data_IF_159179980500
#
_entry.id   IF_159179980500
#
_cell.length_a   1.000
_cell.length_b   1.000
_cell.length_c   1.000
_cell.angle_alpha   90.00
_cell.angle_beta   90.00
_cell.angle_gamma   90.00
#
_symmetry.space_group_name_H-M   'P 1'
#
loop_
_entity.id
_entity.type
_entity.pdbx_description
1 polymer ?
#
# COMPACT_ATOMS: atom_id res chain seq x y z
N UNK A 1 8.41 -17.82 7.77
CA UNK A 1 8.20 -16.88 8.71
C UNK A 1 6.67 -16.18 8.33
N UNK A 2 5.63 -16.21 8.81
CA UNK A 2 4.25 -15.47 8.60
C UNK A 2 4.33 -14.00 8.86
N UNK A 3 4.53 -13.07 7.83
CA UNK A 3 4.16 -11.20 7.98
C UNK A 3 2.98 -10.84 8.53
N UNK A 4 3.12 -9.82 9.29
CA UNK A 4 3.93 -9.36 9.36
C UNK A 4 4.63 -9.94 11.30
N UNK A 5 5.78 -9.58 11.17
CA UNK A 5 6.38 -10.65 12.21
C UNK A 5 6.30 -9.87 13.73
N UNK A 6 6.05 -10.30 14.69
CA UNK A 6 5.86 -9.72 16.39
C UNK A 6 6.54 -10.69 17.47
N UNK A 7 6.81 -10.49 18.21
CA UNK A 7 6.97 -11.09 19.62
C UNK A 7 6.05 -11.56 19.88
N UNK A 8 6.59 -12.86 20.13
CA UNK A 8 5.57 -14.29 20.76
C UNK A 8 6.06 -14.80 21.94
N UNK A 9 4.59 -14.69 23.44
CA UNK A 9 6.05 -14.68 24.56
C UNK A 9 4.81 -16.16 24.81
N UNK A 10 5.62 -17.38 25.01
CA UNK A 10 5.05 -18.82 26.04
C UNK A 10 5.10 -18.43 27.33
N UNK A 11 4.31 -18.89 28.05
CA UNK A 11 4.78 -19.29 29.14
C UNK A 11 4.18 -21.03 29.88
N UNK A 12 4.78 -21.41 29.76
CA UNK A 12 4.89 -22.65 30.22
C UNK A 12 5.07 -23.24 31.33
N UNK A 13 3.82 -24.23 32.31
CA UNK A 13 3.98 -24.53 33.63
C UNK A 13 5.35 -25.01 33.82
N UNK A 14 5.97 -24.66 35.23
CA UNK A 14 6.67 -25.78 36.09
C UNK A 14 6.82 -26.80 35.69
N UNK A 15 6.11 -27.84 35.90
CA UNK A 15 5.52 -29.22 36.02
C UNK A 15 6.17 -29.66 34.72
N UNK A 16 5.30 -29.26 33.26
CA UNK A 16 5.50 -29.53 32.12
C UNK A 16 6.72 -29.07 31.62
N UNK A 17 7.88 -28.89 32.12
CA UNK A 17 9.35 -27.98 32.11
C UNK A 17 10.15 -29.53 32.93
N UNK A 18 9.80 -30.04 34.06
CA UNK A 18 10.46 -31.00 34.81
C UNK A 18 9.96 -32.46 34.87
N UNK A 19 8.98 -32.30 34.13
CA UNK A 19 8.41 -33.89 34.11
C UNK A 19 9.55 -34.79 33.17
N UNK A 20 9.51 -35.94 33.10
CA UNK A 20 10.07 -36.74 32.51
C UNK A 20 9.41 -37.35 30.99
N UNK A 21 9.92 -37.05 30.04
CA UNK A 21 8.56 -37.28 28.85
C UNK A 21 8.77 -38.53 28.79
N UNK A 22 7.98 -38.95 29.00
CA UNK A 22 8.17 -40.94 28.73
C UNK A 22 8.50 -41.26 27.26
N UNK A 23 9.28 -42.05 27.17
CA UNK A 23 9.92 -42.88 26.11
C UNK A 23 8.35 -43.33 24.85
N UNK A 24 7.66 -43.34 25.06
CA UNK A 24 6.28 -43.78 24.36
C UNK A 24 5.35 -42.69 23.70
N UNK A 25 6.01 -41.43 24.11
CA UNK A 25 5.11 -39.87 24.08
C UNK A 25 4.98 -39.78 22.52
N UNK A 26 5.90 -40.26 21.89
CA UNK A 26 5.72 -40.17 20.26
C UNK A 26 5.77 -38.62 19.96
N UNK A 27 6.55 -37.80 20.44
CA UNK A 27 7.13 -36.33 20.14
C UNK A 27 7.11 -36.22 18.42
N UNK A 28 6.44 -35.28 18.01
CA UNK A 28 7.05 -35.26 16.29
C UNK A 28 6.95 -33.41 16.46
N UNK A 29 8.42 -32.65 15.82
CA UNK A 29 8.51 -31.53 15.63
C UNK A 29 8.02 -31.39 14.65
N UNK A 30 6.55 -30.59 13.88
CA UNK A 30 6.15 -30.16 12.70
C UNK A 30 7.44 -29.72 11.66
N UNK A 31 7.45 -30.16 10.68
CA UNK A 31 8.27 -29.22 9.94
C UNK A 31 8.10 -27.83 9.81
N UNK A 32 8.63 -27.18 9.43
CA UNK A 32 8.46 -25.33 9.70
C UNK A 32 8.00 -25.43 8.35
N UNK A 33 6.69 -25.27 7.92
CA UNK A 33 5.89 -24.54 6.54
C UNK A 33 6.37 -23.17 6.38
N UNK A 34 6.98 -22.94 5.19
CA UNK A 34 7.09 -21.15 5.07
C UNK A 34 5.61 -21.00 4.30
N UNK A 35 5.18 -19.83 4.87
CA UNK A 35 3.87 -19.93 3.97
C UNK A 35 4.77 -18.79 2.92
N UNK A 36 3.99 -19.08 2.46
CA UNK A 36 3.81 -17.78 0.54
C UNK A 36 3.27 -16.17 1.07
N UNK A 37 4.40 -15.49 0.31
CA UNK A 37 3.80 -14.17 1.06
C UNK A 37 2.68 -13.78 -0.12
N UNK A 38 1.73 -13.29 0.63
CA UNK A 38 0.15 -12.34 -0.04
C UNK A 38 0.69 -11.79 -1.51
N UNK A 39 0.23 -11.86 -2.26
CA UNK A 39 0.03 -10.83 -3.38
C UNK A 39 -1.13 -10.32 -3.40
N UNK A 40 -0.98 -8.83 -4.53
CA UNK A 40 -2.29 -8.26 -4.75
C UNK A 40 -2.60 -8.59 -5.22
N UNK A 41 -4.41 -8.53 -5.39
CA UNK A 41 -5.14 -8.69 -6.94
C UNK A 41 -4.37 -7.88 -8.17
N UNK A 42 -4.44 -9.13 -9.10
CA UNK A 42 -3.91 -8.06 -10.51
C UNK A 42 -4.64 -7.21 -10.78
N UNK A 43 -5.71 -7.18 -10.67
CA UNK A 43 -6.31 -6.02 -11.29
C UNK A 43 -6.12 -4.43 -10.73
N UNK A 44 -6.37 -4.65 -9.21
CA UNK A 44 -5.87 -3.60 -8.59
C UNK A 44 -4.62 -3.24 -8.39
N UNK A 45 -3.56 -4.28 -8.48
CA UNK A 45 -2.39 -3.34 -9.22
C UNK A 45 -1.98 -2.92 -10.34
N UNK A 46 -2.75 -3.73 -11.57
CA UNK A 46 -2.99 -2.68 -13.17
C UNK A 46 -3.58 -1.50 -12.69
N UNK A 47 -4.55 -1.12 -12.19
CA UNK A 47 -5.39 0.37 -11.55
C UNK A 47 -4.36 0.85 -10.96
N UNK A 48 -3.50 0.60 -9.63
CA UNK A 48 -2.69 1.65 -9.29
C UNK A 48 -1.40 1.60 -10.30
N UNK A 49 -1.23 0.99 -11.33
CA UNK A 49 -0.22 1.27 -12.05
C UNK A 49 -0.60 2.26 -13.10
N UNK A 50 -1.74 2.13 -13.64
CA UNK A 50 -2.38 3.23 -14.35
C UNK A 50 -2.34 4.32 -13.79
N UNK A 51 -2.62 4.37 -12.55
CA UNK A 51 -3.07 6.25 -11.69
C UNK A 51 -1.70 6.01 -11.52
N UNK A 52 -0.31 5.47 -10.98
CA UNK A 52 0.83 6.79 -11.01
C UNK A 52 1.55 6.62 -12.41
N UNK A 53 1.07 5.99 -13.51
CA UNK A 53 1.49 6.50 -14.90
C UNK A 53 0.90 7.45 -15.61
N UNK A 54 -0.13 8.09 -15.01
CA UNK A 54 -1.12 9.29 -15.20
C UNK A 54 -0.96 10.34 -14.72
N UNK A 55 0.14 9.82 -13.55
CA UNK A 55 0.02 11.23 -12.56
C UNK A 55 1.16 12.22 -13.17
N UNK A 56 1.03 13.19 -13.12
CA UNK A 56 1.50 14.78 -13.32
C UNK A 56 2.97 14.74 -12.35
N UNK A 57 2.63 14.37 -10.96
CA UNK A 57 3.68 14.67 -9.96
C UNK A 57 2.86 13.18 -9.12
N UNK A 58 3.53 12.40 -9.74
CA UNK A 58 3.38 10.59 -8.89
C UNK A 58 4.52 10.89 -7.38
N UNK A 59 4.43 10.71 -6.13
CA UNK A 59 4.90 10.80 -5.24
C UNK A 59 4.58 9.72 -4.13
N UNK A 60 6.17 8.33 -3.83
CA UNK A 60 6.21 7.03 -3.23
C UNK A 60 6.50 7.07 -1.91
N UNK A 61 5.73 7.18 -1.14
CA UNK A 61 6.01 6.94 0.48
C UNK A 61 6.37 5.93 0.37
N UNK A 62 7.88 5.44 1.48
CA UNK A 62 8.15 4.32 1.35
C UNK A 62 8.72 4.22 3.13
N UNK A 63 8.18 3.51 3.59
CA UNK A 63 8.65 3.32 5.42
C UNK A 63 9.18 1.85 5.49
N UNK A 64 7.92 0.74 5.35
CA UNK A 64 8.83 -0.35 5.92
C UNK A 64 8.73 -1.32 4.59
N UNK A 65 9.06 -0.64 3.58
CA UNK A 65 8.96 -1.50 2.14
C UNK A 65 10.24 -2.39 1.64
N UNK A 66 11.35 -1.63 1.82
CA UNK A 66 12.77 -2.23 1.43
C UNK A 66 13.14 -3.19 2.27
N UNK A 67 12.62 -4.55 2.73
CA UNK A 67 13.23 -5.76 3.66
C UNK A 67 14.53 -6.01 3.42
N UNK A 68 14.42 -6.22 1.93
CA UNK A 68 15.60 -7.00 1.35
C UNK A 68 16.69 -5.83 0.27
N UNK A 69 17.44 -6.35 -0.17
CA UNK A 69 17.99 -5.27 -1.33
C UNK A 69 17.83 -5.44 -2.83
N UNK A 70 17.01 -6.56 -2.98
CA UNK A 70 16.03 -6.70 -3.95
C UNK A 70 15.20 -5.99 -3.79
N UNK A 71 14.19 -5.64 -3.09
CA UNK A 71 12.95 -4.87 -2.60
C UNK A 71 13.70 -2.99 -2.85
N UNK A 72 14.98 -2.89 -2.70
CA UNK A 72 15.67 -1.51 -2.56
C UNK A 72 15.63 -1.45 -4.33
N UNK A 73 16.48 -2.52 -4.60
CA UNK A 73 16.62 -2.45 -6.24
C UNK A 73 15.14 -2.04 -6.97
N UNK A 74 13.90 -2.62 -6.69
CA UNK A 74 12.67 -2.77 -7.53
C UNK A 74 11.83 -1.01 -7.22
N UNK A 75 12.51 -0.48 -5.68
CA UNK A 75 12.00 1.10 -5.63
C UNK A 75 12.86 1.54 -6.12
N UNK A 76 13.76 1.62 -6.65
CA UNK A 76 14.56 2.41 -7.43
C UNK A 76 14.28 2.40 -9.17
N UNK A 77 14.15 1.23 -9.33
CA UNK A 77 13.87 1.20 -10.61
C UNK A 77 12.34 1.35 -10.76
N UNK A 78 11.51 1.74 -9.74
CA UNK A 78 10.34 2.03 -10.14
C UNK A 78 9.96 3.75 -10.23
N UNK A 79 10.83 3.90 -8.94
CA UNK A 79 10.98 5.94 -8.84
C UNK A 79 11.44 6.17 -10.19
N UNK A 80 12.98 5.58 -10.88
CA UNK A 80 13.29 5.96 -12.33
C UNK A 80 12.06 5.98 -12.97
N UNK A 81 11.57 4.74 -13.27
CA UNK A 81 10.96 4.47 -14.06
C UNK A 81 9.53 5.49 -14.37
N UNK A 82 9.17 6.09 -12.95
CA UNK A 82 8.04 7.23 -13.18
C UNK A 82 8.77 8.12 -13.32
N UNK A 83 10.01 8.65 -12.69
CA UNK A 83 10.46 9.53 -12.50
C UNK A 83 9.33 10.40 -11.31
N UNK A 84 9.58 9.70 -10.51
CA UNK A 84 8.44 10.36 -9.05
C UNK A 84 9.72 10.36 -7.53
N UNK A 85 9.48 11.50 -7.02
CA UNK A 85 9.82 11.75 -5.91
C UNK A 85 9.42 10.16 -4.63
N UNK A 86 10.74 10.45 -4.20
CA UNK A 86 10.56 9.43 -3.29
C UNK A 86 10.94 10.43 -1.71
N UNK A 87 10.12 9.71 -1.01
CA UNK A 87 10.28 9.79 0.44
C UNK A 87 10.38 8.77 1.61
N UNK A 88 11.47 8.92 2.11
CA UNK A 88 12.04 7.52 3.31
C UNK A 88 11.43 8.09 4.37
N UNK A 89 10.98 7.50 5.00
CA UNK A 89 10.51 7.74 6.39
C UNK A 89 10.93 6.98 7.53
N UNK A 90 12.15 6.05 7.13
CA UNK A 90 13.31 6.12 7.88
C UNK A 90 12.82 4.90 9.03
N UNK A 91 11.91 3.97 8.77
CA UNK A 91 11.65 2.68 9.80
C UNK A 91 12.23 2.02 9.33
N UNK A 92 12.78 2.04 7.97
CA UNK A 92 14.02 0.72 7.18
C UNK A 92 14.82 2.14 6.49
N UNK A 93 16.41 1.25 5.68
CA UNK A 93 16.89 1.89 4.72
C UNK A 93 16.08 1.09 3.37
N UNK A 94 14.96 2.79 2.80
CA UNK A 94 14.08 1.85 2.32
C UNK A 94 14.88 2.42 0.63
N UNK A 95 15.44 3.90 0.04
CA UNK A 95 15.94 4.19 -0.65
C UNK A 95 17.36 4.82 -0.61
N UNK A 96 18.56 5.04 -1.59
CA UNK A 96 19.15 5.76 -1.06
C UNK A 96 19.66 6.75 -0.50
N UNK A 97 20.25 7.20 0.04
CA UNK A 97 20.04 8.79 0.50
C UNK A 97 20.74 10.14 -0.22
N UNK A 98 21.87 9.05 -1.42
CA UNK A 98 22.23 10.05 -2.01
C UNK A 98 21.74 10.43 -3.77
N UNK A 99 20.38 9.58 -4.02
CA UNK A 99 19.64 9.55 -5.10
C UNK A 99 18.98 10.91 -5.53
N UNK A 100 18.74 11.45 -6.70
CA UNK A 100 18.30 12.14 -7.00
C UNK A 100 16.67 12.66 -6.70
N UNK A 101 16.23 11.41 -6.95
CA UNK A 101 14.85 11.43 -6.40
C UNK A 101 14.49 11.02 -5.01
N UNK A 102 15.50 11.18 -4.26
CA UNK A 102 15.35 11.29 -2.47
C UNK A 102 14.84 12.88 -2.25
N UNK A 103 13.64 12.85 -1.94
CA UNK A 103 13.61 13.88 -1.60
C UNK A 103 13.02 13.91 -0.01
N UNK A 104 13.73 12.93 0.84
CA UNK A 104 12.95 12.78 2.34
C UNK A 104 13.42 14.01 3.15
N UNK A 105 14.62 14.93 2.25
CA UNK A 105 14.83 16.50 3.12
C UNK A 105 13.75 17.51 2.84
N UNK A 106 12.94 17.31 2.24
CA UNK A 106 11.93 17.73 1.89
C UNK A 106 10.29 17.42 2.21
N UNK A 107 10.08 16.57 2.69
CA UNK A 107 9.13 15.91 2.72
C UNK A 107 8.33 16.68 4.75
N UNK A 108 9.49 17.56 5.40
CA UNK A 108 9.23 18.08 6.72
C UNK A 108 9.86 18.98 6.96
N UNK A 109 9.79 20.14 6.64
CA UNK A 109 10.68 21.07 6.71
C UNK A 109 10.53 22.14 7.50
N UNK A 110 11.41 22.78 8.42
CA UNK A 110 10.40 24.15 8.92
C UNK A 110 10.09 24.21 10.78
N UNK A 111 10.36 25.30 11.39
CA UNK A 111 9.44 25.20 12.31
C UNK A 111 7.77 25.04 12.25
N UNK A 112 6.86 24.42 13.24
CA UNK A 112 5.82 24.34 13.41
C UNK A 112 4.61 25.25 12.78
N UNK A 113 3.74 25.41 12.03
CA UNK A 113 3.54 23.83 11.49
C UNK A 113 4.33 23.71 10.24
N UNK A 114 4.43 21.94 10.46
CA UNK A 114 5.13 21.35 9.90
C UNK A 114 4.98 21.20 7.83
N UNK A 115 6.15 22.43 7.67
CA UNK A 115 5.76 22.52 5.87
C UNK A 115 6.08 21.00 4.87
N UNK A 116 4.90 20.44 3.78
CA UNK A 116 5.29 19.42 3.14
C UNK A 116 4.95 19.41 1.88
N UNK A 117 5.93 20.44 1.50
CA UNK A 117 5.57 20.79 -0.43
C UNK A 117 5.45 20.12 -1.64
N UNK A 118 6.14 18.99 -0.94
CA UNK A 118 5.79 17.34 -1.67
C UNK A 118 4.61 16.86 -1.87
N UNK A 119 3.92 16.90 -0.69
CA UNK A 119 2.71 16.28 -0.55
C UNK A 119 1.65 17.28 -0.89
N UNK A 120 1.90 18.66 -0.83
CA UNK A 120 0.68 19.42 -1.25
C UNK A 120 0.56 19.53 -3.02
N UNK A 121 2.11 18.80 -3.62
CA UNK A 121 2.07 19.56 -5.01
C UNK A 121 1.56 18.22 -5.83
N UNK A 122 1.46 16.79 -4.55
CA UNK A 122 1.15 15.59 -5.25
C UNK A 122 -0.62 15.34 -6.01
N UNK A 123 -0.55 14.89 -6.84
CA UNK A 123 -1.93 14.23 -7.32
C UNK A 123 -2.29 12.53 -7.34
N UNK A 124 -0.92 12.26 -6.89
CA UNK A 124 -0.95 10.61 -6.65
C UNK A 124 -0.11 10.48 -5.65
N UNK A 125 -0.23 9.99 -4.90
CA UNK A 125 0.73 9.34 -3.81
C UNK A 125 0.28 8.02 -3.01
N UNK A 126 1.23 7.32 -3.71
CA UNK A 126 1.82 5.35 -3.12
C UNK A 126 2.42 5.29 -1.49
N UNK A 127 1.70 5.23 -0.61
CA UNK A 127 2.09 4.58 0.60
C UNK A 127 2.66 2.96 0.51
N UNK A 128 3.72 3.15 0.56
CA UNK A 128 4.78 1.77 0.76
C UNK A 128 5.18 0.88 1.87
N UNK A 129 4.02 0.18 2.71
CA UNK A 129 3.99 -0.24 4.35
C UNK A 129 4.25 1.16 5.30
N UNK A 130 3.68 2.22 4.94
CA UNK A 130 3.64 3.14 5.43
C UNK A 130 2.45 2.93 6.87
N UNK A 131 3.40 3.13 7.99
CA UNK A 131 2.98 3.51 9.80
C UNK A 131 1.62 4.12 9.67
N UNK A 132 1.62 5.25 9.45
CA UNK A 132 0.50 6.64 9.44
C UNK A 132 0.47 7.34 8.39
N UNK A 133 -0.63 6.95 6.94
CA UNK A 133 -0.77 7.11 6.03
C UNK A 133 -1.07 8.74 6.28
N UNK A 134 -2.49 8.63 7.48
CA UNK A 134 -2.87 9.47 7.79
C UNK A 134 -2.35 10.61 7.97
N UNK A 135 -1.17 11.03 9.32
CA UNK A 135 -0.63 12.21 9.06
C UNK A 135 1.08 11.97 8.02
N UNK A 136 0.45 11.38 6.99
CA UNK A 136 1.19 12.05 5.78
C UNK A 136 0.72 13.00 4.81
N UNK A 137 -0.74 13.22 4.94
CA UNK A 137 -1.66 13.87 3.95
C UNK A 137 -2.81 14.68 4.85
N UNK A 138 -2.04 14.78 5.86
CA UNK A 138 -2.95 15.68 7.21
C UNK A 138 -1.94 16.01 8.35
N UNK A 139 -1.96 16.86 8.41
CA UNK A 139 -1.52 17.80 9.97
C UNK A 139 -2.46 18.01 11.04
N UNK A 140 -2.26 17.36 12.20
CA UNK A 140 -2.82 17.77 13.25
C UNK A 140 -2.47 18.76 14.41
N UNK A 141 -3.16 19.69 14.53
CA UNK A 141 -2.64 20.35 15.48
C UNK A 141 -3.59 20.20 16.82
N UNK A 142 -3.17 19.66 18.21
CA UNK A 142 -3.87 19.45 19.34
C UNK A 142 -3.29 20.43 20.70
N UNK A 143 -3.56 21.87 20.60
CA UNK A 143 -3.37 22.53 21.63
C UNK A 143 -4.34 22.97 22.21
N UNK A 144 -4.79 24.08 22.70
CA UNK A 144 -6.06 24.53 23.00
C UNK A 144 -7.46 24.03 22.00
N UNK A 145 -7.37 23.60 21.09
CA UNK A 145 -8.59 23.43 19.88
C UNK A 145 -7.66 22.51 19.63
N UNK A 146 -8.21 21.01 18.91
CA UNK A 146 -7.75 20.28 18.00
C UNK A 146 -8.23 20.57 16.99
N UNK A 147 -7.58 20.51 15.55
CA UNK A 147 -8.02 21.32 14.65
C UNK A 147 -6.76 20.31 13.30
N UNK A 148 -7.66 19.81 12.25
CA UNK A 148 -7.08 18.99 11.30
C UNK A 148 -7.58 19.59 10.04
N UNK A 149 -6.08 19.40 9.07
CA UNK A 149 -5.89 20.42 7.61
C UNK A 149 -5.07 19.86 7.17
N UNK A 150 -5.96 19.20 6.12
CA UNK A 150 -5.12 18.62 4.90
C UNK A 150 -4.06 18.99 4.60
N UNK A 151 -2.80 18.33 4.29
CA UNK A 151 -1.48 18.83 3.48
C UNK A 151 -1.91 18.19 1.52
N UNK A 152 -2.19 17.19 1.54
CA UNK A 152 -2.27 16.84 -0.02
C UNK A 152 -3.28 17.52 -0.62
N UNK A 153 -3.34 17.84 -1.81
CA UNK A 153 -4.44 18.53 -2.87
C UNK A 153 -5.44 17.67 -2.50
N UNK A 154 -6.83 18.28 -2.82
CA UNK A 154 -8.28 18.08 -1.86
C UNK A 154 -8.66 16.75 -3.16
N UNK A 155 -8.16 16.90 -4.46
CA UNK A 155 -8.40 15.59 -5.83
C UNK A 155 -7.35 14.41 -5.48
N UNK A 156 -6.43 14.85 -4.64
CA UNK A 156 -5.20 13.72 -4.56
C UNK A 156 -5.57 12.30 -4.76
N UNK A 157 -5.25 11.34 -5.50
CA UNK A 157 -5.50 9.84 -4.64
C UNK A 157 -4.57 9.36 -4.24
N UNK A 158 -4.93 8.59 -2.96
CA UNK A 158 -4.27 8.30 -1.84
C UNK A 158 -4.06 6.56 -2.11
N UNK A 159 -3.15 5.61 -2.61
CA UNK A 159 -2.50 3.99 -3.06
C UNK A 159 -2.40 3.89 -1.81
N UNK A 160 -2.39 2.59 -0.99
CA UNK A 160 -1.40 1.92 0.19
C UNK A 160 -1.48 0.77 -0.02
N UNK A 161 -0.07 0.39 0.12
CA UNK A 161 0.12 -0.76 -0.20
C UNK A 161 0.76 -1.40 1.84
N UNK A 162 -0.31 -2.33 2.10
CA UNK A 162 0.66 -2.57 3.45
C UNK A 162 -0.08 -4.33 3.99
N UNK A 163 1.09 -5.33 4.40
CA UNK A 163 0.85 -6.17 4.52
C UNK A 163 -0.27 -6.07 6.19
N UNK A 164 -0.38 -4.64 6.63
CA UNK A 164 -0.89 -4.35 7.96
C UNK A 164 -2.27 -4.15 7.68
N UNK A 165 -3.58 -4.90 8.60
CA UNK A 165 -4.69 -4.80 8.35
C UNK A 165 -4.90 -3.18 8.17
N UNK A 166 -5.78 -2.49 7.84
CA UNK A 166 -5.76 -1.35 7.52
C UNK A 166 -6.61 -0.60 8.80
N UNK A 167 -6.25 0.26 9.97
CA UNK A 167 -6.89 0.37 10.99
C UNK A 167 -8.12 1.42 10.64
N UNK A 168 -7.85 2.15 9.00
CA UNK A 168 -9.08 3.02 9.02
C UNK A 168 -9.36 3.03 7.34
N UNK A 169 -9.53 1.78 6.83
CA UNK A 169 -9.78 1.73 5.41
C UNK A 169 -11.08 2.52 5.10
N UNK A 170 -11.59 3.44 5.01
CA UNK A 170 -12.65 3.67 4.68
C UNK A 170 -12.45 3.46 2.55
N UNK A 171 -13.21 2.51 2.28
CA UNK A 171 -12.95 1.88 1.10
C UNK A 171 -13.37 2.56 -0.07
N UNK A 172 -12.43 2.69 -1.21
CA UNK A 172 -12.60 3.46 -2.11
C UNK A 172 -14.32 3.58 -2.49
N UNK A 173 -14.66 4.51 -2.28
CA UNK A 173 -16.03 5.08 -2.70
C UNK A 173 -15.62 6.00 -4.13
N UNK A 174 -15.70 5.19 -4.91
CA UNK A 174 -15.89 6.21 -6.16
C UNK A 174 -17.40 7.05 -6.38
N UNK A 175 -17.11 8.40 -6.03
CA UNK A 175 -18.38 8.86 -5.80
C UNK A 175 -18.22 9.32 -7.31
N UNK A 176 -19.47 8.39 -8.11
CA UNK A 176 -20.02 8.68 -9.59
C UNK A 176 -20.66 7.81 -9.85
N UNK A 177 -21.91 7.63 -9.94
CA UNK A 177 -23.49 7.06 -10.97
C UNK A 177 -22.63 5.91 -11.27
N UNK A 178 -23.30 4.71 -10.50
CA UNK A 178 -23.82 3.64 -11.07
C UNK A 178 -24.86 3.13 -10.38
N UNK A 179 -25.88 3.38 -10.70
CA UNK A 179 -27.42 2.96 -9.77
C UNK A 179 -28.32 2.06 -11.17
N UNK A 180 -28.63 0.93 -10.52
CA UNK A 180 -29.25 0.22 -11.41
C UNK A 180 -28.51 -0.61 -12.91
N UNK A 181 -28.18 -1.48 -12.67
CA UNK A 181 -29.05 -2.64 -14.00
C UNK A 181 -28.75 -4.05 -13.37
N UNK A 182 -29.57 -4.20 -12.77
CA UNK A 182 -30.06 -5.94 -12.56
C UNK A 182 -31.66 -5.89 -13.41
N UNK A 183 -31.28 -6.80 -14.48
CA UNK A 183 -32.47 -8.01 -15.08
C UNK A 183 -33.49 -7.13 -15.47
N UNK A 184 -33.22 -7.03 -17.09
CA UNK A 184 -34.20 -6.71 -18.15
C UNK A 184 -33.63 -8.30 -18.81
N UNK A 185 -34.45 -8.99 -19.47
CA UNK A 185 -34.56 -9.82 -20.76
C UNK A 185 -34.35 -8.82 -22.04
N UNK A 186 -33.89 -10.23 -22.96
CA UNK A 186 -33.52 -9.06 -24.26
C UNK A 186 -34.68 -9.17 -24.91
N UNK A 187 -35.33 -8.81 -26.26
CA UNK A 187 -35.96 -8.88 -27.50
C UNK A 187 -35.06 -9.19 -28.56
N UNK A 188 -34.91 -10.28 -29.34
CA UNK A 188 -34.50 -10.54 -30.72
C UNK A 188 -34.65 -9.31 -31.33
N UNK A 189 -33.61 -9.09 -32.67
CA UNK A 189 -33.43 -8.67 -34.04
C UNK A 189 -32.62 -9.53 -34.68
N UNK A 190 -33.47 -10.50 -35.56
CA UNK A 190 -33.10 -10.92 -36.39
C UNK A 190 -31.94 -10.43 -37.48
N UNK A 191 -30.91 -11.36 -38.05
CA UNK A 191 -29.95 -11.13 -38.87
C UNK A 191 -30.90 -11.75 -39.91
N UNK A 192 -30.43 -10.93 -41.00
CA UNK A 192 -30.85 -11.55 -42.22
C UNK A 192 -29.50 -11.36 -43.02
N UNK A 193 -29.27 -12.96 -43.84
CA UNK A 193 -28.45 -13.07 -45.10
C UNK A 193 -28.74 -12.87 -46.01
N UNK A 194 -28.13 -12.19 -47.07
CA UNK A 194 -27.93 -11.75 -48.43
C UNK A 194 -28.98 -12.41 -49.23
N UNK A 195 -28.88 -12.31 -51.01
CA UNK A 195 -28.03 -12.08 -51.85
C UNK A 195 -27.99 -11.26 -52.72
N UNK A 196 -27.04 -10.70 -53.18
CA UNK A 196 -26.13 -10.87 -54.89
C UNK A 196 -27.41 -9.70 -56.19
N UNK A 197 -26.92 -8.95 -56.91
CA UNK A 197 -26.41 -9.24 -58.40
C UNK A 197 -25.76 -7.98 -58.68
N UNK A 198 -25.32 -7.98 -59.71
CA UNK A 198 -24.08 -7.72 -60.96
C UNK A 198 -24.62 -5.78 -61.30
N UNK A 199 -23.68 -5.35 -61.51
CA UNK A 199 -23.01 -4.55 -62.59
C UNK A 199 -21.74 -4.08 -62.70
#
# INVERSE_FOLDING_TARGET
MTPPMAPVVMVVDGHLQEEPISKDAGLHIPRLTIPVLPQGESAAVEEAARMLVEAEFPVLVADRAARTPAGMALLVELAETLQAAVIDRGSRLNFPTRHPLNQTHRYSNGPPPMNRPIISEADVILGLEVMDFWSTVNTLRDQLHRSVTRVAKPDAKLISITTRTPTSARTIRTSGACRRWISRSRPTRKLRFLPSLKL
#
